data_IF_660649578274
#
_entry.id   IF_660649578274
#
_cell.length_a   1.000
_cell.length_b   1.000
_cell.length_c   1.000
_cell.angle_alpha   90.00
_cell.angle_beta   90.00
_cell.angle_gamma   90.00
#
_symmetry.space_group_name_H-M   'P 1'
#
loop_
_entity.id
_entity.type
_entity.pdbx_description
1 polymer ?
#
# COMPACT_ATOMS: atom_id res chain seq x y z
N UNK A 1 -20.60 14.06 8.87
CA UNK A 1 -20.59 12.33 9.03
C UNK A 1 -20.52 11.75 7.79
N UNK A 2 -20.04 11.06 7.19
CA UNK A 2 -20.05 10.25 5.81
C UNK A 2 -20.12 8.79 5.82
N UNK A 3 -21.17 7.74 5.29
CA UNK A 3 -20.76 6.63 5.28
C UNK A 3 -19.91 5.89 4.67
N UNK A 4 -18.77 5.39 4.88
CA UNK A 4 -17.86 4.63 4.08
C UNK A 4 -17.24 3.21 3.87
N UNK A 5 -17.43 2.95 3.17
CA UNK A 5 -17.58 1.22 3.00
C UNK A 5 -15.89 1.44 2.95
N UNK A 6 -15.57 0.46 3.56
CA UNK A 6 -13.96 0.08 3.24
C UNK A 6 -13.61 -1.60 2.73
N UNK A 7 -13.41 -1.93 1.86
CA UNK A 7 -12.97 -3.41 1.41
C UNK A 7 -11.84 -3.81 1.85
N UNK A 8 -11.78 -4.78 2.03
CA UNK A 8 -10.34 -4.90 2.87
C UNK A 8 -10.23 -4.68 4.26
N UNK A 9 -11.05 -4.67 5.06
CA UNK A 9 -11.31 -3.91 5.93
C UNK A 9 -10.65 -4.38 7.35
N UNK A 10 -10.59 -6.02 7.47
CA UNK A 10 -9.62 -6.47 8.19
C UNK A 10 -8.21 -6.76 7.89
N UNK A 11 -7.94 -6.28 6.85
CA UNK A 11 -6.00 -6.27 6.35
C UNK A 11 -5.46 -4.99 7.06
N UNK A 12 -3.97 -5.10 6.73
CA UNK A 12 -2.78 -4.24 7.56
C UNK A 12 -3.52 -3.11 7.23
N UNK A 13 -3.36 -2.61 5.75
CA UNK A 13 -3.97 -1.07 6.05
C UNK A 13 -5.13 -0.83 6.09
N UNK A 14 -6.14 -1.87 5.82
CA UNK A 14 -7.28 -1.68 6.29
C UNK A 14 -7.96 -1.38 7.59
N UNK A 15 -7.49 -2.03 8.30
CA UNK A 15 -7.19 -1.81 10.13
C UNK A 15 -6.94 -0.54 9.98
N UNK A 16 -6.11 -0.24 9.77
CA UNK A 16 -5.41 1.65 10.36
C UNK A 16 -6.87 2.52 9.49
N UNK A 17 -6.67 2.47 8.73
CA UNK A 17 -7.68 3.20 7.90
C UNK A 17 -9.11 3.24 8.31
N UNK A 18 -9.76 2.46 8.79
CA UNK A 18 -10.81 1.95 9.86
C UNK A 18 -10.91 3.01 10.87
N UNK A 19 -9.63 2.67 11.48
CA UNK A 19 -9.45 3.47 12.77
C UNK A 19 -9.33 5.32 12.76
N UNK A 20 -8.54 5.15 11.52
CA UNK A 20 -9.01 7.09 11.11
C UNK A 20 -10.13 7.38 10.85
N UNK A 21 -10.82 6.46 10.38
CA UNK A 21 -12.14 7.05 9.70
C UNK A 21 -12.99 7.03 11.17
N UNK A 22 -13.21 6.29 11.86
CA UNK A 22 -13.66 6.16 13.47
C UNK A 22 -13.63 7.19 13.99
N UNK A 23 -12.21 7.92 14.29
CA UNK A 23 -11.44 9.05 14.83
C UNK A 23 -11.80 10.10 14.89
N UNK A 24 -12.34 10.13 13.33
CA UNK A 24 -12.77 11.09 11.91
C UNK A 24 -14.55 11.36 12.34
N UNK A 25 -15.18 10.24 13.35
CA UNK A 25 -16.62 10.31 13.51
C UNK A 25 -17.29 9.95 11.90
N UNK A 26 -16.88 9.76 11.38
CA UNK A 26 -17.59 8.73 10.20
C UNK A 26 -18.49 7.29 10.68
N UNK A 27 -19.28 7.34 9.79
CA UNK A 27 -19.86 5.40 9.95
C UNK A 27 -19.02 4.89 8.73
N UNK A 28 -18.62 3.57 9.47
CA UNK A 28 -17.90 2.77 8.77
C UNK A 28 -18.19 1.50 8.72
N UNK A 29 -18.57 0.89 7.40
CA UNK A 29 -19.08 -0.11 6.92
C UNK A 29 -17.72 -1.02 6.57
N UNK A 30 -17.08 -2.14 6.99
CA UNK A 30 -15.85 -3.04 6.55
C UNK A 30 -16.45 -4.33 5.75
N UNK A 31 -16.43 -4.58 4.46
CA UNK A 31 -16.33 -5.30 3.18
C UNK A 31 -15.34 -6.25 3.61
N UNK A 32 -15.41 -7.90 3.78
CA UNK A 32 -14.58 -8.91 4.28
C UNK A 32 -14.79 -10.35 3.78
N UNK A 33 -14.22 -11.08 3.43
CA UNK A 33 -14.55 -12.15 3.20
C UNK A 33 -14.81 -13.20 4.00
N UNK A 34 -14.29 -12.70 5.25
CA UNK A 34 -14.95 -13.60 6.26
C UNK A 34 -14.62 -12.49 8.12
N UNK A 35 -15.22 -13.21 8.62
CA UNK A 35 -15.81 -12.28 9.93
C UNK A 35 -14.33 -12.01 10.50
N UNK A 36 -14.27 -11.33 11.50
CA UNK A 36 -13.47 -10.93 12.60
C UNK A 36 -12.59 -9.96 12.13
N UNK A 37 -11.56 -9.81 13.02
CA UNK A 37 -10.43 -8.83 12.88
C UNK A 37 -10.71 -7.21 12.04
N UNK A 38 -11.93 -7.15 12.15
CA UNK A 38 -12.35 -5.85 12.15
C UNK A 38 -11.72 -4.76 13.25
N UNK A 39 -11.53 -3.46 13.08
CA UNK A 39 -11.65 -2.42 14.69
C UNK A 39 -12.97 -2.66 15.19
N UNK A 40 -12.81 -2.04 16.66
CA UNK A 40 -14.54 -1.86 17.38
C UNK A 40 -14.73 -0.61 16.35
N UNK A 41 -16.19 -0.85 16.62
CA UNK A 41 -16.50 0.03 15.97
C UNK A 41 -16.90 -0.37 14.43
N UNK A 42 -16.37 -0.86 13.90
CA UNK A 42 -16.80 -1.21 11.97
C UNK A 42 -17.93 -2.08 12.23
N UNK A 43 -19.17 -1.69 11.56
CA UNK A 43 -19.72 -2.34 11.29
C UNK A 43 -19.52 -3.68 9.77
N UNK A 44 -19.28 -4.53 10.70
CA UNK A 44 -19.04 -5.70 9.35
C UNK A 44 -19.73 -6.50 8.25
N UNK A 45 -19.21 -6.20 6.97
CA UNK A 45 -20.50 -7.22 6.26
C UNK A 45 -19.37 -8.30 5.01
N UNK A 46 -19.70 -9.46 5.52
CA UNK A 46 -19.17 -10.79 4.65
C UNK A 46 -19.98 -11.10 3.50
N UNK A 47 -18.70 -10.84 2.57
CA UNK A 47 -18.91 -11.43 1.10
C UNK A 47 -17.90 -12.33 0.76
N UNK A 48 -18.07 -13.56 0.29
CA UNK A 48 -17.20 -14.40 -0.15
C UNK A 48 -17.05 -14.74 -1.55
N UNK A 49 -18.22 -13.86 -2.22
CA UNK A 49 -17.98 -13.80 -3.96
C UNK A 49 -16.59 -13.95 -4.56
N UNK A 50 -16.49 -14.80 -5.35
CA UNK A 50 -15.15 -14.49 -5.95
C UNK A 50 -14.90 -13.42 -7.25
N UNK A 51 -13.64 -12.48 -6.89
CA UNK A 51 -13.40 -11.91 -7.57
C UNK A 51 -14.72 -10.19 -7.68
N UNK A 52 -15.58 -10.48 -6.55
CA UNK A 52 -16.72 -9.51 -6.08
C UNK A 52 -18.00 -9.61 -6.65
N UNK A 53 -17.90 -11.20 -7.71
CA UNK A 53 -19.15 -11.50 -8.65
C UNK A 53 -20.09 -11.46 -7.81
N UNK A 54 -21.27 -10.85 -7.96
CA UNK A 54 -22.73 -10.77 -7.39
C UNK A 54 -22.81 -10.11 -6.20
N UNK A 55 -21.89 -9.16 -5.99
CA UNK A 55 -21.81 -7.94 -5.18
C UNK A 55 -22.92 -7.00 -5.16
N UNK A 56 -23.33 -6.44 -6.06
CA UNK A 56 -24.39 -5.45 -6.30
C UNK A 56 -26.05 -6.13 -5.96
N UNK A 57 -25.86 -7.14 -5.99
CA UNK A 57 -27.04 -7.74 -5.43
C UNK A 57 -26.82 -8.40 -3.41
N UNK A 58 -26.03 -7.84 -3.32
CA UNK A 58 -26.03 -7.95 -1.38
C UNK A 58 -26.29 -6.82 -0.74
N UNK A 59 -26.64 -6.95 0.70
CA UNK A 59 -27.13 -6.19 1.55
C UNK A 59 -26.34 -5.81 1.99
N UNK A 60 -25.97 -4.27 1.14
CA UNK A 60 -24.89 -3.28 1.73
C UNK A 60 -25.68 -2.07 2.11
N UNK A 61 -25.31 -1.81 2.97
CA UNK A 61 -26.05 -0.43 3.40
C UNK A 61 -26.22 1.23 2.47
N UNK A 62 -26.66 2.10 2.49
CA UNK A 62 -26.36 3.10 1.82
C UNK A 62 -24.68 3.72 2.20
N UNK A 63 -24.12 4.33 1.42
CA UNK A 63 -22.51 4.22 1.04
C UNK A 63 -22.40 5.88 0.74
N UNK A 64 -21.68 6.86 0.57
CA UNK A 64 -21.35 8.22 0.57
C UNK A 64 -19.91 8.19 -0.52
N UNK A 65 -19.37 7.30 0.02
CA UNK A 65 -17.73 6.98 -0.21
C UNK A 65 -17.23 5.57 0.34
N UNK A 66 -16.36 4.92 -0.93
CA UNK A 66 -15.80 4.01 -0.70
C UNK A 66 -14.04 4.15 -0.68
N UNK A 67 -13.58 3.39 0.22
CA UNK A 67 -11.99 3.00 0.07
C UNK A 67 -11.87 1.69 0.02
N UNK A 68 -11.18 1.37 -1.44
CA UNK A 68 -11.18 0.21 -1.84
C UNK A 68 -9.67 -0.45 -1.92
N UNK A 69 -9.50 -1.43 -0.97
CA UNK A 69 -8.37 -2.05 -0.40
C UNK A 69 -7.99 -3.62 -0.61
N UNK A 70 -9.18 -3.94 -1.04
CA UNK A 70 -9.26 -5.59 -1.40
C UNK A 70 -8.02 -5.36 -2.76
N UNK A 71 -7.51 -6.47 -2.40
CA UNK A 71 -6.25 -6.63 -3.44
C UNK A 71 -6.22 -7.79 -3.69
N UNK A 72 -5.88 -8.80 -5.07
CA UNK A 72 -4.82 -9.66 -5.02
C UNK A 72 -3.75 -9.05 -4.88
N UNK A 73 -1.90 -9.09 -3.56
CA UNK A 73 -1.07 -8.70 -3.74
C UNK A 73 -0.26 -10.01 -4.29
N UNK A 74 1.09 -9.87 -4.13
CA UNK A 74 2.32 -10.51 -4.26
C UNK A 74 2.05 -11.62 -3.67
N UNK A 75 1.64 -12.76 -4.49
CA UNK A 75 2.01 -14.01 -3.84
C UNK A 75 2.96 -14.54 -4.43
N UNK A 76 4.06 -15.23 -2.98
CA UNK A 76 5.16 -15.53 -3.16
C UNK A 76 5.71 -16.71 -4.12
N UNK A 77 4.61 -17.77 -4.15
CA UNK A 77 4.54 -18.84 -4.68
C UNK A 77 3.30 -18.92 -5.53
N UNK A 78 2.99 -18.00 -6.38
CA UNK A 78 1.45 -17.92 -7.35
C UNK A 78 1.24 -19.54 -8.27
N UNK A 79 0.42 -19.71 -8.01
CA UNK A 79 0.40 -21.35 -8.52
C UNK A 79 -1.09 -21.20 -9.29
N UNK A 80 -1.01 -19.79 -9.73
CA UNK A 80 -2.19 -19.73 -10.84
C UNK A 80 -1.27 -19.87 -12.15
N UNK A 81 -2.24 -21.03 -13.07
CA UNK A 81 -1.58 -20.82 -14.12
C UNK A 81 -1.70 -20.35 -15.19
N UNK A 82 -1.75 -18.52 -15.19
CA UNK A 82 -1.76 -17.58 -15.83
C UNK A 82 -1.88 -16.39 -14.51
N UNK A 83 -1.04 -15.88 -14.39
CA UNK A 83 -0.60 -15.01 -13.24
C UNK A 83 -1.41 -13.88 -13.48
N UNK A 84 -1.33 -13.46 -14.92
CA UNK A 84 -1.53 -12.16 -15.20
C UNK A 84 -3.28 -12.31 -15.21
N UNK A 85 -4.00 -13.31 -15.54
CA UNK A 85 -5.09 -13.53 -15.66
C UNK A 85 -5.69 -13.10 -14.67
N UNK A 86 -5.14 -13.85 -13.37
CA UNK A 86 -5.84 -14.15 -12.27
C UNK A 86 -5.71 -12.71 -11.18
N UNK A 87 -4.33 -11.91 -11.68
CA UNK A 87 -4.44 -10.45 -11.24
C UNK A 87 -5.25 -9.20 -11.79
N UNK A 88 -5.70 -9.86 -13.12
CA UNK A 88 -6.79 -8.67 -13.81
C UNK A 88 -8.14 -9.08 -13.00
N UNK A 89 -8.50 -10.11 -12.92
CA UNK A 89 -10.19 -11.46 -12.24
C UNK A 89 -10.39 -10.01 -10.90
N UNK A 90 -8.93 -10.26 -9.86
CA UNK A 90 -9.73 -9.54 -8.60
C UNK A 90 -9.29 -8.08 -8.82
N UNK A 91 -8.32 -7.95 -9.48
CA UNK A 91 -7.39 -6.27 -9.18
C UNK A 91 -8.13 -5.15 -10.31
N UNK A 92 -8.47 -5.75 -11.51
CA UNK A 92 -9.55 -4.90 -12.59
C UNK A 92 -10.94 -5.37 -12.05
N UNK A 93 -11.44 -6.52 -12.83
CA UNK A 93 -13.05 -7.27 -12.81
C UNK A 93 -13.61 -6.73 -11.18
N UNK A 94 -12.76 -7.15 -10.75
CA UNK A 94 -13.55 -7.17 -9.10
C UNK A 94 -13.31 -5.96 -8.97
N UNK A 95 -12.13 -4.82 -9.03
CA UNK A 95 -12.85 -3.06 -8.64
C UNK A 95 -13.68 -2.54 -9.28
N UNK A 96 -14.48 -3.16 -10.13
CA UNK A 96 -14.95 -2.52 -11.35
C UNK A 96 -16.57 -3.26 -10.49
N UNK A 97 -16.67 -4.59 -10.36
CA UNK A 97 -17.57 -4.82 -9.65
C UNK A 97 -18.15 -4.09 -8.11
N UNK A 98 -17.02 -3.93 -6.98
CA UNK A 98 -17.18 -2.94 -6.15
C UNK A 98 -17.44 -1.99 -6.23
N UNK A 99 -16.99 -1.02 -7.49
CA UNK A 99 -17.57 0.62 -7.73
C UNK A 99 -19.36 0.70 -8.46
N UNK A 100 -19.55 -0.69 -9.08
CA UNK A 100 -21.06 -0.58 -9.58
C UNK A 100 -21.89 -0.52 -8.28
N UNK A 101 -21.46 -1.65 -7.67
CA UNK A 101 -22.13 -2.19 -6.49
C UNK A 101 -22.48 -0.69 -5.24
N UNK A 102 -21.08 0.01 -5.46
CA UNK A 102 -21.30 1.22 -4.68
C UNK A 102 -22.45 2.16 -5.03
N UNK A 103 -22.25 2.47 -6.74
CA UNK A 103 -23.03 2.97 -7.38
C UNK A 103 -24.09 2.99 -6.66
N UNK A 104 -24.89 1.86 -6.95
CA UNK A 104 -26.27 1.28 -6.45
C UNK A 104 -26.43 1.17 -5.27
N UNK A 105 -25.63 2.18 -4.63
CA UNK A 105 -26.17 2.48 -3.13
C UNK A 105 -25.41 3.90 -2.69
N UNK A 106 -25.49 4.24 -3.77
CA UNK A 106 -25.41 6.10 -3.43
C UNK A 106 -24.38 6.42 -3.42
N UNK A 107 -22.88 5.82 -3.40
CA UNK A 107 -21.52 6.42 -3.36
C UNK A 107 -21.73 7.36 -4.51
N UNK A 108 -20.59 8.45 -3.92
CA UNK A 108 -20.32 9.51 -4.92
C UNK A 108 -19.07 9.82 -4.99
N UNK A 109 -18.51 8.54 -4.45
CA UNK A 109 -16.79 9.12 -4.08
C UNK A 109 -16.37 7.86 -4.19
N UNK A 110 -15.24 7.77 -4.74
CA UNK A 110 -14.44 5.93 -4.93
C UNK A 110 -13.11 5.91 -5.18
N UNK A 111 -12.32 5.79 -3.47
CA UNK A 111 -10.96 6.08 -3.65
C UNK A 111 -10.17 5.09 -3.53
N UNK A 112 -9.50 4.71 -4.81
CA UNK A 112 -8.91 3.52 -4.92
C UNK A 112 -7.40 3.34 -4.06
N UNK A 113 -6.87 2.29 -3.74
CA UNK A 113 -5.32 2.45 -3.53
C UNK A 113 -5.03 1.30 -4.22
N UNK A 114 -4.33 2.11 -4.82
CA UNK A 114 -3.32 1.51 -6.25
C UNK A 114 -2.03 1.20 -5.59
N UNK A 115 -0.58 1.35 -6.36
CA UNK A 115 0.45 1.16 -5.77
C UNK A 115 1.59 2.08 -6.69
N UNK A 116 2.62 2.44 -6.63
CA UNK A 116 3.84 2.75 -7.15
C UNK A 116 4.06 1.53 -8.64
N UNK A 117 3.66 0.76 -8.02
CA UNK A 117 3.92 -0.30 -8.83
C UNK A 117 3.11 -0.36 -9.75
N UNK A 118 1.90 0.16 -9.88
CA UNK A 118 1.01 0.86 -11.26
C UNK A 118 1.77 1.92 -12.03
N UNK A 119 2.78 2.41 -11.50
CA UNK A 119 3.97 2.98 -12.63
C UNK A 119 5.19 2.87 -12.79
N UNK A 120 6.66 2.68 -11.99
CA UNK A 120 7.55 1.74 -12.28
C UNK A 120 7.89 0.87 -10.98
N UNK A 121 9.22 0.46 -11.08
CA UNK A 121 9.99 -0.25 -10.26
C UNK A 121 10.85 0.13 -9.94
N UNK A 122 11.15 1.28 -10.78
CA UNK A 122 12.22 2.17 -10.19
C UNK A 122 12.30 3.26 -10.90
N UNK A 123 13.08 4.66 -10.14
CA UNK A 123 13.13 5.73 -10.41
C UNK A 123 14.83 5.78 -11.57
N UNK A 124 14.71 7.11 -12.19
CA UNK A 124 15.34 7.11 -13.28
C UNK A 124 16.79 8.74 -12.37
N UNK A 125 16.70 8.35 -10.98
CA UNK A 125 17.02 9.31 -10.89
C UNK A 125 16.94 10.53 -10.37
N UNK A 126 15.33 10.76 -10.77
CA UNK A 126 14.60 11.74 -10.51
C UNK A 126 13.04 11.28 -9.85
N UNK A 127 12.83 11.54 -8.53
CA UNK A 127 11.17 10.66 -7.93
C UNK A 127 10.08 10.97 -9.06
N UNK A 128 9.48 10.22 -8.94
CA UNK A 128 8.59 9.86 -9.97
C UNK A 128 7.20 11.09 -9.50
N UNK A 129 6.58 11.55 -10.16
CA UNK A 129 5.68 12.41 -9.93
C UNK A 129 4.09 11.61 -10.97
N UNK A 130 3.03 11.72 -10.34
CA UNK A 130 1.64 11.64 -11.15
C UNK A 130 1.82 11.21 -12.46
N UNK A 131 2.34 12.05 -12.96
CA UNK A 131 2.08 12.36 -14.41
C UNK A 131 3.65 11.53 -15.37
N UNK A 132 4.18 10.99 -14.53
CA UNK A 132 5.73 10.38 -15.06
C UNK A 132 4.59 8.89 -15.75
N UNK A 133 5.15 8.87 -17.24
CA UNK A 133 4.73 7.72 -18.09
C UNK A 133 5.06 6.42 -17.27
N UNK A 134 4.20 5.71 -17.39
CA UNK A 134 3.51 4.61 -16.83
C UNK A 134 4.40 3.40 -17.11
N UNK A 135 5.35 2.40 -16.49
CA UNK A 135 5.79 1.24 -17.15
C UNK A 135 6.18 0.16 -16.23
N UNK A 136 4.58 -0.30 -15.81
CA UNK A 136 4.34 -1.45 -15.02
C UNK A 136 5.45 -2.89 -15.40
N UNK A 137 6.15 -3.27 -14.99
CA UNK A 137 7.01 -4.72 -14.72
C UNK A 137 6.28 -6.04 -14.49
N UNK A 138 5.35 -5.39 -13.44
CA UNK A 138 5.27 -7.52 -13.19
C UNK A 138 3.96 -7.10 -13.03
N UNK A 139 2.94 -8.15 -13.00
CA UNK A 139 1.60 -8.56 -13.41
C UNK A 139 1.08 -7.84 -12.25
N UNK A 140 1.10 -7.55 -11.39
CA UNK A 140 0.55 -7.13 -10.31
C UNK A 140 0.70 -5.36 -10.55
N UNK A 141 1.72 -4.71 -11.17
CA UNK A 141 1.77 -3.41 -11.27
C UNK A 141 0.65 -3.08 -12.56
N UNK A 142 1.02 -4.13 -13.54
CA UNK A 142 -0.40 -3.96 -14.79
C UNK A 142 -1.18 -4.39 -14.45
N UNK A 143 -1.80 -4.65 -13.51
CA UNK A 143 -3.14 -5.12 -13.22
C UNK A 143 -3.54 -3.78 -12.31
N UNK A 144 -2.69 -3.43 -11.70
CA UNK A 144 -3.56 -2.38 -10.86
C UNK A 144 -3.78 -1.02 -11.69
N UNK A 145 -2.41 -0.56 -12.73
CA UNK A 145 -2.47 0.46 -13.72
C UNK A 145 -3.78 0.06 -14.50
N UNK A 146 -3.91 -1.09 -15.14
CA UNK A 146 -5.93 -1.39 -15.77
C UNK A 146 -6.73 -0.93 -15.50
N UNK A 147 -6.62 -1.28 -14.11
CA UNK A 147 -7.96 -0.62 -12.98
C UNK A 147 -7.92 1.24 -12.91
N UNK A 148 -6.78 1.19 -12.58
CA UNK A 148 -7.02 2.67 -12.60
C UNK A 148 -7.66 3.04 -13.67
N UNK A 149 -6.99 2.71 -14.94
CA UNK A 149 -7.34 3.28 -16.33
C UNK A 149 -9.10 3.12 -16.26
N UNK A 150 -9.36 1.99 -16.16
CA UNK A 150 -10.98 1.63 -16.62
C UNK A 150 -11.85 2.16 -15.18
N UNK A 151 -11.45 2.97 -14.13
CA UNK A 151 -11.66 3.14 -12.82
C UNK A 151 -12.34 4.69 -13.11
N UNK A 152 -10.90 5.78 -14.15
CA UNK A 152 -10.90 6.93 -14.12
C UNK A 152 -11.96 7.04 -15.68
N UNK A 153 -12.30 5.76 -16.36
CA UNK A 153 -13.52 6.17 -17.51
C UNK A 153 -14.15 5.78 -16.98
N UNK A 154 -15.01 4.56 -15.91
CA UNK A 154 -16.21 4.40 -15.60
C UNK A 154 -16.36 5.91 -14.56
N UNK A 155 -15.61 6.52 -13.87
CA UNK A 155 -16.13 7.64 -13.05
C UNK A 155 -16.82 8.36 -13.97
N UNK A 156 -15.58 9.29 -15.21
CA UNK A 156 -16.66 9.93 -16.21
C UNK A 156 -17.60 9.51 -16.70
N UNK A 157 -18.08 8.13 -17.05
CA UNK A 157 -19.28 7.22 -17.43
C UNK A 157 -20.42 7.74 -16.24
N UNK A 158 -20.16 7.26 -15.50
CA UNK A 158 -21.07 7.19 -14.01
C UNK A 158 -21.46 8.44 -12.93
N UNK A 159 -20.49 9.85 -13.23
CA UNK A 159 -20.33 11.14 -12.82
C UNK A 159 -20.30 10.33 -11.11
N UNK A 160 -19.19 9.66 -10.57
CA UNK A 160 -18.88 9.40 -9.17
C UNK A 160 -17.36 9.91 -9.16
N UNK A 161 -16.66 11.25 -8.49
CA UNK A 161 -15.22 11.04 -8.25
C UNK A 161 -14.54 9.46 -8.17
N UNK A 162 -13.61 9.58 -9.03
CA UNK A 162 -12.65 8.57 -8.74
C UNK A 162 -11.23 9.29 -8.09
N UNK A 163 -10.59 8.89 -7.38
CA UNK A 163 -9.49 9.27 -6.47
C UNK A 163 -8.66 8.27 -6.49
N UNK A 164 -7.28 8.24 -6.99
CA UNK A 164 -6.82 7.02 -6.86
C UNK A 164 -5.10 7.60 -5.97
N UNK A 165 -4.80 6.30 -5.20
CA UNK A 165 -4.10 6.76 -4.10
C UNK A 165 -2.86 5.95 -4.52
N UNK A 166 -1.77 6.16 -4.78
CA UNK A 166 -0.24 5.48 -5.23
C UNK A 166 0.74 5.24 -3.93
N UNK A 167 0.63 4.46 -2.92
CA UNK A 167 1.78 4.21 -1.63
C UNK A 167 2.82 3.50 -2.62
N UNK A 168 3.85 3.38 -1.57
CA UNK A 168 5.28 2.96 -1.89
C UNK A 168 4.95 1.45 -1.34
N UNK A 169 6.09 1.27 -0.98
CA UNK A 169 6.17 0.22 0.47
C UNK A 169 5.84 0.73 1.73
N UNK A 170 4.32 0.29 1.77
CA UNK A 170 3.90 0.85 3.30
C UNK A 170 4.44 -0.69 4.47
N UNK A 171 4.98 0.19 5.90
CA UNK A 171 5.57 -0.13 7.03
C UNK A 171 4.32 0.08 7.63
N UNK A 172 5.14 -0.76 9.23
CA UNK A 172 3.97 -0.35 10.79
C UNK A 172 3.67 -1.95 11.24
N UNK A 173 3.09 -1.33 12.41
CA UNK A 173 2.71 -2.17 13.78
C UNK A 173 1.48 -3.48 12.66
N UNK A 174 1.99 -4.64 12.50
CA UNK A 174 1.41 -5.77 11.83
C UNK A 174 1.94 -6.04 10.04
N UNK A 175 2.87 -5.25 10.07
CA UNK A 175 3.56 -5.46 8.57
C UNK A 175 3.77 -6.86 8.54
N UNK A 176 4.17 -7.47 7.18
CA UNK A 176 4.46 -8.72 6.35
C UNK A 176 5.47 -8.32 5.60
N UNK A 177 6.03 -9.91 5.25
CA UNK A 177 6.77 -10.56 3.89
C UNK A 177 8.19 -9.39 4.20
N UNK A 178 8.77 -9.00 3.24
CA UNK A 178 9.91 -8.62 3.07
C UNK A 178 10.41 -7.31 4.73
N UNK A 179 9.11 -6.31 4.50
CA UNK A 179 9.84 -5.49 6.02
C UNK A 179 10.37 -6.19 7.02
N UNK A 180 9.15 -7.47 7.24
CA UNK A 180 9.55 -7.78 8.49
C UNK A 180 10.45 -9.10 8.16
N UNK A 181 10.92 -9.39 7.24
CA UNK A 181 12.64 -10.67 6.98
C UNK A 181 13.39 -9.56 7.63
N UNK A 182 13.69 -8.03 6.81
CA UNK A 182 14.08 -7.17 7.48
C UNK A 182 14.59 -6.85 9.18
N UNK A 183 13.04 -6.78 9.58
CA UNK A 183 12.91 -6.68 10.91
C UNK A 183 14.14 -7.95 11.47
N UNK A 184 13.89 -8.78 11.02
CA UNK A 184 14.36 -10.18 11.95
C UNK A 184 15.75 -10.27 11.44
N UNK A 185 16.36 -10.08 10.12
CA UNK A 185 17.32 -9.70 10.05
C UNK A 185 18.45 -9.00 11.08
N UNK A 186 18.10 -7.49 11.29
CA UNK A 186 18.62 -7.14 12.48
C UNK A 186 18.96 -7.39 13.27
N UNK A 187 17.95 -7.81 13.78
CA UNK A 187 16.97 -8.42 15.08
C UNK A 187 18.06 -9.29 15.84
N UNK A 188 18.59 -9.92 14.56
CA UNK A 188 18.92 -11.54 14.76
C UNK A 188 20.44 -10.81 14.54
N UNK A 189 21.22 -9.99 14.55
CA UNK A 189 22.38 -9.20 13.89
C UNK A 189 23.03 -10.03 12.57
N UNK A 190 22.37 -10.41 11.83
CA UNK A 190 22.62 -10.98 10.76
C UNK A 190 23.84 -10.13 9.89
N UNK A 191 24.86 -10.46 9.47
CA UNK A 191 25.91 -9.18 8.55
C UNK A 191 25.08 -9.22 7.01
N UNK A 192 24.90 -8.41 6.88
CA UNK A 192 24.23 -7.49 5.63
C UNK A 192 25.18 -7.32 4.23
N UNK A 193 25.55 -7.38 3.19
CA UNK A 193 26.06 -7.08 2.15
C UNK A 193 25.70 -5.67 1.65
N UNK A 194 24.82 -4.79 2.51
CA UNK A 194 24.02 -3.55 2.02
C UNK A 194 24.79 -2.20 2.60
N UNK A 195 25.64 -2.43 3.20
CA UNK A 195 26.44 -0.78 3.56
C UNK A 195 26.83 0.19 2.34
N UNK A 196 27.25 -0.37 1.33
CA UNK A 196 27.50 0.75 0.31
C UNK A 196 25.92 0.35 -0.88
N UNK A 197 24.82 0.26 -0.58
CA UNK A 197 23.66 0.59 -1.26
C UNK A 197 23.50 1.79 -1.12
N UNK A 198 23.29 2.93 -2.04
CA UNK A 198 23.10 4.19 -1.98
C UNK A 198 21.63 4.43 -2.45
N UNK A 199 21.09 3.38 -3.05
CA UNK A 199 19.85 3.59 -3.69
C UNK A 199 18.79 4.36 -2.50
N UNK A 200 17.58 4.75 -2.61
CA UNK A 200 16.61 5.57 -2.16
C UNK A 200 15.21 5.09 -2.30
N UNK A 201 14.74 4.84 -1.16
CA UNK A 201 13.70 4.04 -0.86
C UNK A 201 12.21 5.61 -0.22
N UNK A 202 10.86 5.48 -0.98
CA UNK A 202 9.92 5.90 -0.56
C UNK A 202 9.20 5.08 0.27
N UNK A 203 8.74 5.37 1.54
CA UNK A 203 7.98 4.95 2.59
C UNK A 203 7.06 5.03 2.58
N UNK A 204 5.61 4.56 3.16
CA UNK A 204 4.96 5.47 4.34
C UNK A 204 4.54 4.40 5.34
N UNK A 205 4.56 4.90 6.11
CA UNK A 205 3.89 4.40 7.58
C UNK A 205 2.12 4.20 7.20
N UNK A 206 2.16 3.01 8.00
CA UNK A 206 0.82 2.53 7.94
C UNK A 206 -0.47 3.45 8.43
N UNK A 207 -0.10 4.54 9.52
CA UNK A 207 -0.96 5.18 10.00
C UNK A 207 -0.89 6.73 9.16
N UNK A 208 0.11 6.89 8.77
CA UNK A 208 0.09 8.17 7.72
C UNK A 208 -0.90 8.07 6.28
N UNK A 209 -0.51 6.88 6.23
CA UNK A 209 -1.35 6.29 5.05
C UNK A 209 -2.80 6.31 4.97
N UNK A 210 -3.13 5.93 6.15
CA UNK A 210 -4.54 6.02 6.98
C UNK A 210 -5.12 7.05 7.25
N UNK A 211 -4.40 8.09 7.29
CA UNK A 211 -5.38 9.38 7.46
C UNK A 211 -4.96 10.28 6.31
N UNK A 212 -4.14 9.65 5.08
CA UNK A 212 -4.49 10.15 3.47
C UNK A 212 -5.33 9.81 3.22
N UNK A 213 -5.87 8.64 3.37
CA UNK A 213 -7.23 8.13 3.04
C UNK A 213 -8.29 8.42 3.10
N UNK A 214 -8.28 8.62 4.73
CA UNK A 214 -9.46 9.38 5.45
C UNK A 214 -9.62 11.13 4.44
N UNK A 215 -8.28 11.72 4.04
CA UNK A 215 -8.16 12.88 3.70
C UNK A 215 -8.69 12.70 2.45
N UNK A 216 -8.26 11.93 1.80
CA UNK A 216 -9.03 11.71 -0.10
C UNK A 216 -10.43 11.35 0.18
N UNK A 217 -11.25 10.66 1.45
CA UNK A 217 -12.39 10.38 1.30
C UNK A 217 -13.41 11.33 1.46
N UNK A 218 -13.01 11.99 2.26
CA UNK A 218 -13.15 13.09 2.83
C UNK A 218 -13.29 14.87 2.01
N UNK A 219 -12.30 15.22 2.50
CA UNK A 219 -11.98 16.58 1.60
C UNK A 219 -12.62 16.52 -0.24
N UNK A 220 -13.41 17.31 -0.36
CA UNK A 220 -13.71 17.41 -1.46
C UNK A 220 -13.44 18.48 -2.72
N UNK A 221 -11.93 18.48 -2.86
CA UNK A 221 -10.85 18.98 -3.20
C UNK A 221 -9.66 18.09 -4.08
N UNK A 222 -10.37 16.69 -3.32
CA UNK A 222 -9.66 15.57 -3.73
C UNK A 222 -10.17 14.87 -5.01
N UNK A 223 -8.98 14.54 -5.89
CA UNK A 223 -9.90 14.32 -7.30
C UNK A 223 -8.61 14.10 -8.37
N UNK A 224 -8.70 12.55 -8.99
CA UNK A 224 -7.55 12.17 -9.68
C UNK A 224 -6.37 11.78 -8.56
N UNK A 225 -5.33 11.83 -9.34
CA UNK A 225 -4.24 10.49 -8.49
C UNK A 225 -3.41 11.19 -7.69
N UNK A 226 -3.29 10.56 -6.52
CA UNK A 226 -1.85 11.36 -5.50
C UNK A 226 -0.92 10.06 -5.15
N UNK A 227 0.48 10.72 -5.05
CA UNK A 227 1.42 9.74 -4.72
C UNK A 227 1.31 9.88 -2.78
N UNK A 228 1.06 9.51 -1.93
CA UNK A 228 1.72 9.17 -0.74
C UNK A 228 2.99 8.21 0.15
N UNK A 229 3.47 9.75 0.68
CA UNK A 229 4.52 8.82 1.11
C UNK A 229 4.74 9.24 2.66
N UNK A 230 6.33 9.05 3.39
CA UNK A 230 6.64 9.86 4.61
C UNK A 230 7.69 10.90 3.77
N UNK A 231 7.67 11.63 4.68
CA UNK A 231 8.72 13.05 4.23
C UNK A 231 10.22 12.45 3.80
N UNK A 232 10.45 11.41 4.40
CA UNK A 232 11.78 10.74 4.18
C UNK A 232 12.26 9.92 3.42
N UNK A 233 12.90 9.74 2.17
CA UNK A 233 12.90 8.38 1.51
C UNK A 233 14.56 8.48 1.83
N UNK A 234 14.88 7.47 3.26
CA UNK A 234 16.19 6.84 3.55
C UNK A 234 17.00 6.02 2.04
N UNK A 235 18.19 5.76 2.04
CA UNK A 235 18.93 4.74 1.47
C UNK A 235 18.84 3.31 2.01
N UNK A 236 18.62 2.36 1.84
CA UNK A 236 18.55 1.23 2.19
C UNK A 236 19.06 0.92 3.10
N UNK A 237 20.73 1.39 3.06
CA UNK A 237 21.73 0.95 4.53
C UNK A 237 20.57 2.16 5.08
N UNK A 238 20.31 3.58 5.29
CA UNK A 238 20.28 4.33 6.49
C UNK A 238 18.71 3.84 6.98
N UNK A 239 18.02 3.20 6.33
CA UNK A 239 16.42 2.87 6.41
C UNK A 239 17.57 1.30 7.82
N UNK A 240 17.70 0.86 7.44
CA UNK A 240 18.26 -0.79 7.98
C UNK A 240 19.43 -0.09 9.73
N UNK A 241 19.97 1.25 9.38
CA UNK A 241 20.42 1.37 10.03
C UNK A 241 19.48 2.13 11.34
N UNK A 242 18.38 2.97 10.83
CA UNK A 242 17.37 3.66 11.41
C UNK A 242 16.36 2.24 12.69
N UNK A 243 16.40 1.09 11.62
CA UNK A 243 15.67 -0.08 12.50
C UNK A 243 16.78 -0.50 13.32
N UNK A 244 17.82 -0.72 13.20
CA UNK A 244 18.68 -0.70 13.97
C UNK A 244 19.10 0.01 15.28
N UNK A 245 19.07 1.13 15.36
CA UNK A 245 18.81 2.12 16.57
C UNK A 245 17.27 2.26 16.92
N UNK A 246 16.37 1.51 16.34
CA UNK A 246 14.59 1.60 17.41
C UNK A 246 14.87 0.23 17.66
N UNK A 247 15.54 -0.98 17.05
CA UNK A 247 15.91 -2.41 18.45
C UNK A 247 16.66 -1.99 19.12
N UNK A 248 17.50 -0.96 19.62
CA UNK A 248 18.84 -0.97 20.19
C UNK A 248 19.78 -1.81 19.78
N UNK A 249 19.81 -2.49 19.02
CA UNK A 249 20.96 -2.95 17.89
C UNK A 249 21.28 -2.81 17.30
N UNK A 250 22.41 -2.17 16.77
CA UNK A 250 23.01 -1.35 15.42
C UNK A 250 23.27 -2.43 14.50
N UNK A 251 22.64 -2.36 13.19
CA UNK A 251 22.39 -2.99 11.83
C UNK A 251 24.16 -3.41 11.38
N UNK A 252 24.09 -4.72 11.34
CA UNK A 252 25.94 -5.53 10.56
C UNK A 252 25.85 -4.90 9.16
N UNK A 253 25.84 -3.67 8.85
CA UNK A 253 26.60 -3.70 7.31
C UNK A 253 27.44 -3.56 6.52
N UNK A 254 27.71 -4.30 6.21
CA UNK A 254 28.87 -4.52 5.45
C UNK A 254 29.31 -3.74 4.17
N UNK A 255 30.36 -2.92 3.96
CA UNK A 255 30.37 -2.54 2.71
C UNK A 255 30.88 -3.19 1.78
N UNK A 256 29.74 -3.96 0.89
CA UNK A 256 29.91 -4.60 -0.62
C UNK A 256 29.92 -3.90 -1.62
N UNK A 257 30.37 -4.01 -2.98
CA UNK A 257 30.60 -3.47 -4.59
C UNK A 257 29.07 -3.72 -4.69
N UNK A 258 28.21 -3.12 -5.40
CA UNK A 258 27.02 -2.50 -5.93
C UNK A 258 27.17 -3.97 -7.43
N UNK A 259 28.14 -3.51 -7.35
CA UNK A 259 28.25 -4.43 -9.13
C UNK A 259 28.85 -5.94 -8.92
N UNK A 260 29.63 -6.24 -7.82
CA UNK A 260 29.58 -8.03 -7.39
C UNK A 260 28.42 -8.06 -7.02
N UNK A 261 27.47 -7.39 -5.78
CA UNK A 261 25.93 -8.03 -5.69
C UNK A 261 25.31 -8.72 -6.83
N UNK A 262 25.39 -7.11 -7.95
CA UNK A 262 24.58 -7.98 -9.33
C UNK A 262 25.06 -9.25 -9.60
N UNK A 263 26.35 -9.34 -9.67
CA UNK A 263 26.97 -10.53 -10.57
C UNK A 263 26.54 -11.44 -9.40
N UNK A 264 26.66 -11.71 -8.40
CA UNK A 264 26.36 -12.80 -7.48
C UNK A 264 24.84 -12.97 -7.89
N UNK A 265 23.79 -11.92 -7.99
CA UNK A 265 22.66 -11.93 -8.12
C UNK A 265 22.36 -12.73 -9.64
N UNK A 266 22.84 -12.67 -10.68
CA UNK A 266 23.13 -13.56 -11.74
C UNK A 266 23.33 -14.59 -11.68
N UNK A 267 24.06 -14.96 -10.82
CA UNK A 267 24.49 -16.58 -10.75
C UNK A 267 23.65 -17.14 -10.10
N UNK A 268 23.24 -16.54 -9.19
CA UNK A 268 21.80 -17.19 -8.03
C UNK A 268 20.65 -17.43 -8.60
N UNK A 269 20.50 -16.54 -10.21
CA UNK A 269 18.67 -16.61 -10.44
C UNK A 269 18.30 -15.41 -9.28
N UNK A 270 18.76 -14.46 -8.81
CA UNK A 270 18.28 -13.63 -7.71
C UNK A 270 18.26 -12.13 -8.36
N UNK A 271 18.80 -12.33 -9.43
CA UNK A 271 19.23 -10.54 -10.33
C UNK A 271 17.98 -9.53 -9.82
N UNK A 272 16.63 -9.87 -10.03
CA UNK A 272 15.48 -9.25 -9.66
C UNK A 272 15.59 -8.27 -8.46
N UNK A 273 16.20 -9.43 -7.08
CA UNK A 273 15.54 -9.10 -6.00
C UNK A 273 17.34 -8.04 -5.52
N UNK A 274 18.42 -7.81 -6.21
CA UNK A 274 18.94 -7.52 -6.50
C UNK A 274 18.81 -6.03 -6.83
N UNK A 275 18.29 -5.95 -8.01
CA UNK A 275 18.14 -4.59 -8.53
C UNK A 275 17.09 -4.10 -8.22
N UNK A 276 15.87 -4.29 -7.62
CA UNK A 276 15.31 -4.04 -6.80
C UNK A 276 15.95 -3.31 -5.38
N UNK A 277 16.77 -4.14 -4.63
CA UNK A 277 17.72 -3.26 -3.53
C UNK A 277 18.35 -2.34 -4.07
N UNK A 278 19.22 -2.43 -5.19
CA UNK A 278 20.06 -1.53 -5.86
C UNK A 278 19.94 -0.32 -6.36
N UNK A 279 18.13 -0.26 -7.13
CA UNK A 279 17.38 0.83 -7.76
C UNK A 279 16.95 1.75 -6.98
N UNK A 280 16.95 3.22 -6.88
CA UNK A 280 15.91 3.97 -6.43
C UNK A 280 14.54 3.96 -6.89
N UNK A 281 13.81 4.11 -5.72
CA UNK A 281 12.18 4.25 -6.01
C UNK A 281 11.75 5.15 -5.11
N UNK A 282 11.78 6.72 -5.62
CA UNK A 282 11.69 8.02 -4.79
C UNK A 282 9.94 8.52 -5.75
N UNK A 283 8.78 8.82 -4.51
CA UNK A 283 8.14 9.48 -5.12
C UNK A 283 7.99 11.12 -4.82
N UNK A 284 7.38 11.63 -5.62
CA UNK A 284 7.00 13.32 -5.50
C UNK A 284 5.96 13.18 -4.63
N UNK A 285 5.98 13.96 -3.88
CA UNK A 285 4.81 14.04 -3.21
C UNK A 285 3.88 15.26 -2.79
N UNK A 286 4.31 16.10 -3.71
CA UNK A 286 3.80 17.68 -3.85
C UNK A 286 2.42 17.90 -4.13
N UNK A 287 2.05 16.90 -5.13
CA UNK A 287 0.31 17.47 -5.86
C UNK A 287 -0.68 17.13 -4.20
N UNK A 288 -0.41 16.04 -3.48
CA UNK A 288 -1.59 16.09 -2.78
C UNK A 288 -0.97 17.49 -1.43
N UNK A 289 -0.13 17.67 -0.93
CA UNK A 289 0.39 18.85 0.08
C UNK A 289 0.31 20.11 -0.89
N UNK A 290 0.03 20.65 -1.79
CA UNK A 290 -0.33 21.40 -2.29
C UNK A 290 -2.56 21.65 -2.65
N UNK A 291 -2.89 20.52 -3.10
CA UNK A 291 -3.73 20.44 -3.59
C UNK A 291 -4.83 20.81 -2.15
N UNK A 292 -4.46 19.09 -1.24
CA UNK A 292 -5.05 18.72 -0.19
C UNK A 292 -4.70 19.52 0.98
N UNK A 293 -2.99 20.07 1.35
CA UNK A 293 -2.35 20.96 2.39
C UNK A 293 -2.34 19.33 3.39
N UNK A 294 -2.15 18.40 2.86
CA UNK A 294 -2.05 17.14 3.54
C UNK A 294 -0.29 16.89 3.78
N UNK A 295 -0.14 16.31 5.02
CA UNK A 295 0.95 16.18 5.37
C UNK A 295 1.24 14.44 6.50
N UNK A 296 2.33 13.70 6.45
CA UNK A 296 2.35 13.13 7.21
C UNK A 296 2.32 13.54 8.38
N UNK A 297 1.23 12.42 9.21
CA UNK A 297 0.82 13.10 10.74
C UNK A 297 2.26 12.82 11.51
N UNK A 298 2.99 11.58 11.51
CA UNK A 298 4.00 10.87 12.09
C UNK A 298 5.51 11.08 11.14
N UNK A 299 6.21 11.12 12.00
CA UNK A 299 7.66 10.80 10.79
C UNK A 299 8.15 9.51 10.73
N UNK A 300 9.18 8.59 10.05
CA UNK A 300 9.82 7.64 9.58
C UNK A 300 10.12 7.41 11.05
N UNK A 301 11.00 8.01 11.61
CA UNK A 301 11.75 7.34 13.05
C UNK A 301 10.13 6.84 13.87
N UNK A 302 9.32 7.73 14.32
CA UNK A 302 7.96 7.62 15.03
C UNK A 302 7.27 6.10 14.20
N UNK A 303 7.41 6.13 13.32
CA UNK A 303 6.40 5.21 12.50
C UNK A 303 7.55 3.80 12.52
N UNK A 304 8.58 3.91 12.77
CA UNK A 304 9.62 2.25 12.70
C UNK A 304 9.67 2.10 14.73
N UNK A 305 10.07 3.24 15.36
CA UNK A 305 9.57 2.90 16.53
C UNK A 305 8.16 2.03 17.37
N UNK A 306 7.12 2.50 16.55
CA UNK A 306 6.29 1.66 16.78
C UNK A 306 5.79 0.57 16.23
N UNK A 307 7.02 0.17 15.14
CA UNK A 307 6.79 -0.81 14.21
C UNK A 307 7.76 -1.89 15.03
N UNK A 308 9.07 -1.43 15.88
CA UNK A 308 9.58 -2.30 16.21
C UNK A 308 9.19 -2.68 17.93
N UNK A 309 8.45 -1.91 18.38
CA UNK A 309 7.92 -2.15 19.51
C UNK A 309 6.59 -3.31 19.51
N UNK A 310 5.61 -2.98 18.46
CA UNK A 310 4.96 -4.08 17.92
C UNK A 310 5.87 -5.57 17.47
N UNK A 311 6.37 -5.21 17.22
CA UNK A 311 7.67 -6.61 16.61
C UNK A 311 8.02 -7.05 18.16
N UNK A 312 8.74 -6.38 18.85
CA UNK A 312 8.97 -6.97 20.20
C UNK A 312 8.00 -7.63 20.57
N UNK A 313 6.84 -6.89 20.84
CA UNK A 313 5.61 -7.78 21.80
C UNK A 313 4.85 -8.52 21.09
N UNK A 314 5.39 -9.20 19.93
CA UNK A 314 4.93 -10.58 19.73
C UNK A 314 5.66 -11.65 20.01
N UNK A 315 7.26 -11.19 19.99
CA UNK A 315 8.30 -12.45 20.18
C UNK A 315 8.08 -12.33 21.63
N UNK A 316 7.56 -11.60 22.75
CA UNK A 316 7.68 -11.92 23.74
C UNK A 316 6.05 -12.94 24.50
N UNK A 317 5.04 -12.99 23.71
CA UNK A 317 4.13 -14.18 23.44
C UNK A 317 4.00 -15.19 22.64
N UNK A 318 5.38 -15.98 22.32
CA UNK A 318 5.78 -16.94 22.13
C UNK A 318 6.69 -17.40 23.13
#
# INVERSE_FOLDING_TARGET
MSRILVTGANGFVGRAACRALLVGGHAVTGLVRRPGNCVDGVSERCFDGIDFDGLAGADLPEIDCVIHLAARVHVMNDRAADPDLAFRATNLTGTLRVAEAARCRGARRFVFVSSVKALAESDSGTPLSEDTPARPLDPYGRSKRDAELALLQWGKDSGIEVVIVRPPLVYGPGVRANFLRMLDAVARGVPLPLGSVRARRSLVYVDNLADALRCCATDPRATGCFHVADDDAPTVAGLLSMVGEALGRPARLLPFPVGLLRAIGRLTGRSAQVDRLAGSLQLDTRRIREELGWQPPSTTRQGLAATVDWYRSRHHRT
#
